data_IF_086238198978
#
_entry.id   IF_086238198978
#
_cell.length_a   1.000
_cell.length_b   1.000
_cell.length_c   1.000
_cell.angle_alpha   90.00
_cell.angle_beta   90.00
_cell.angle_gamma   90.00
#
_symmetry.space_group_name_H-M   'P 1'
#
loop_
_entity.id
_entity.type
_entity.pdbx_description
1 polymer ?
#
# COMPACT_ATOMS: atom_id res chain seq x y z
N UNK A 1 0.47 -5.12 -31.58
CA UNK A 1 -0.33 -3.79 -30.23
C UNK A 1 -0.84 -4.72 -29.09
N UNK A 2 -0.13 -3.61 -27.89
CA UNK A 2 -0.58 -4.55 -26.65
C UNK A 2 -1.43 -3.48 -25.80
N UNK A 3 -2.38 -3.96 -24.96
CA UNK A 3 -2.82 -3.67 -23.98
C UNK A 3 -1.55 -2.88 -22.42
N UNK A 4 -1.65 -1.84 -22.64
CA UNK A 4 -0.65 -1.33 -20.75
C UNK A 4 -0.82 -1.91 -19.83
N UNK A 5 -0.55 -2.27 -19.16
CA UNK A 5 -0.74 -2.55 -17.53
C UNK A 5 -1.20 -1.64 -16.88
N UNK A 6 -2.29 -1.03 -15.87
CA UNK A 6 -3.03 -0.46 -14.88
C UNK A 6 -2.45 -0.35 -13.88
N UNK A 7 -2.78 0.70 -12.76
CA UNK A 7 -2.69 0.62 -11.66
C UNK A 7 -4.50 1.30 -11.37
N UNK A 8 -4.56 1.09 -9.74
CA UNK A 8 -6.19 1.69 -9.29
C UNK A 8 -7.16 0.93 -9.64
N UNK A 9 -8.18 1.12 -9.52
CA UNK A 9 -9.82 0.60 -9.69
C UNK A 9 -9.45 -0.39 -11.21
N UNK A 10 -10.69 -1.36 -10.72
CA UNK A 10 -9.80 -2.47 -11.34
C UNK A 10 -11.29 -2.55 -12.96
N UNK A 11 -12.44 -1.44 -12.95
CA UNK A 11 -13.12 -1.28 -13.97
C UNK A 11 -13.30 0.44 -13.87
N UNK A 12 -13.17 1.01 -15.29
CA UNK A 12 -13.40 2.56 -15.75
C UNK A 12 -14.76 2.83 -16.04
N UNK A 13 -15.92 1.83 -16.30
CA UNK A 13 -17.41 2.18 -16.43
C UNK A 13 -18.17 1.46 -15.55
N UNK A 14 -19.44 1.81 -14.96
CA UNK A 14 -20.36 1.49 -14.71
C UNK A 14 -21.74 1.70 -14.77
N UNK A 15 -22.91 1.19 -14.87
CA UNK A 15 -24.12 1.41 -15.03
C UNK A 15 -24.70 2.05 -13.75
N UNK A 16 -24.11 2.46 -12.85
CA UNK A 16 -24.27 3.25 -11.85
C UNK A 16 -25.61 2.87 -10.85
N UNK A 17 -26.30 1.43 -11.38
CA UNK A 17 -27.17 1.13 -10.34
C UNK A 17 -26.99 0.22 -9.08
N UNK A 18 -28.17 -0.09 -8.03
CA UNK A 18 -27.39 -1.16 -6.90
C UNK A 18 -26.81 -2.07 -7.32
N UNK A 19 -26.26 -2.50 -5.94
CA UNK A 19 -25.83 -3.64 -6.23
C UNK A 19 -25.77 -5.18 -6.74
N UNK A 20 -27.32 -5.08 -6.76
CA UNK A 20 -28.38 -6.78 -7.75
C UNK A 20 -28.08 -6.46 -9.01
N UNK A 21 -27.85 -5.24 -9.70
CA UNK A 21 -27.70 -4.89 -10.86
C UNK A 21 -26.49 -4.07 -11.11
N UNK A 22 -25.85 -4.14 -10.97
CA UNK A 22 -24.21 -3.28 -10.85
C UNK A 22 -23.79 -4.11 -11.80
N UNK A 23 -23.34 -3.36 -13.10
CA UNK A 23 -22.86 -3.82 -14.09
C UNK A 23 -21.31 -3.13 -14.05
N UNK A 24 -20.15 -3.57 -13.37
CA UNK A 24 -18.85 -2.59 -14.26
C UNK A 24 -18.38 -3.60 -15.40
N UNK A 25 -17.49 -2.23 -16.19
CA UNK A 25 -16.73 -2.97 -17.13
C UNK A 25 -15.24 -1.83 -17.13
N UNK A 26 -14.58 -2.27 -17.94
CA UNK A 26 -13.50 -2.22 -18.75
C UNK A 26 -13.39 -1.43 -19.63
N UNK A 27 -13.69 -1.15 -20.23
CA UNK A 27 -13.87 -0.05 -21.37
C UNK A 27 -13.43 1.11 -21.91
N UNK A 28 -12.46 1.71 -21.40
CA UNK A 28 -11.25 2.82 -21.56
C UNK A 28 -9.73 1.51 -21.23
N UNK A 29 -9.07 2.23 -21.98
CA UNK A 29 -7.89 1.41 -22.26
C UNK A 29 -6.64 2.15 -22.92
N UNK A 30 -5.40 1.64 -22.80
CA UNK A 30 -4.56 1.99 -23.43
C UNK A 30 -3.80 1.48 -24.16
N UNK A 31 -3.82 1.24 -25.73
CA UNK A 31 -2.92 0.16 -26.44
C UNK A 31 -1.86 1.08 -27.33
N UNK A 32 -0.73 0.23 -27.30
CA UNK A 32 0.89 0.57 -27.87
C UNK A 32 1.38 -0.07 -28.71
N UNK A 33 2.01 -0.05 -29.77
CA UNK A 33 2.67 -0.61 -30.62
C UNK A 33 4.49 -1.04 -30.00
N UNK A 34 5.24 -1.90 -30.58
CA UNK A 34 6.22 -1.90 -30.28
C UNK A 34 7.36 -0.79 -29.87
N UNK A 35 7.13 0.15 -31.39
CA UNK A 35 7.88 1.22 -31.40
C UNK A 35 7.51 2.59 -30.13
N UNK A 36 6.18 2.74 -30.08
CA UNK A 36 5.83 3.18 -29.03
C UNK A 36 6.27 2.52 -27.75
N UNK A 37 6.39 1.50 -27.34
CA UNK A 37 6.84 1.13 -25.99
C UNK A 37 8.66 1.59 -25.92
N UNK A 38 9.65 1.77 -27.02
CA UNK A 38 10.92 1.77 -26.92
C UNK A 38 10.84 3.06 -26.87
N UNK A 39 10.13 3.97 -27.06
CA UNK A 39 9.96 5.41 -26.66
C UNK A 39 9.40 6.13 -25.37
N UNK A 40 8.92 4.73 -24.51
CA UNK A 40 7.81 5.46 -22.97
C UNK A 40 8.22 4.17 -22.51
N UNK A 41 9.68 3.69 -22.63
CA UNK A 41 9.20 2.56 -21.29
C UNK A 41 8.88 2.32 -19.98
N UNK A 42 9.36 3.62 -19.09
CA UNK A 42 8.66 3.62 -18.17
C UNK A 42 7.27 4.25 -17.81
N UNK A 43 6.73 4.05 -19.31
CA UNK A 43 5.17 4.61 -19.16
C UNK A 43 4.53 3.55 -18.13
N UNK A 44 3.07 4.31 -17.39
CA UNK A 44 2.30 4.08 -16.77
C UNK A 44 1.07 4.07 -16.90
N UNK A 45 -0.10 3.48 -17.06
CA UNK A 45 -1.68 4.03 -16.77
C UNK A 45 -1.84 3.65 -15.39
N UNK A 46 -2.88 4.52 -15.14
CA UNK A 46 -3.53 4.53 -13.44
C UNK A 46 -5.06 5.45 -14.05
N UNK A 47 -5.75 4.23 -13.43
CA UNK A 47 -7.19 4.52 -12.91
C UNK A 47 -7.66 5.59 -12.22
N UNK A 48 -8.02 7.00 -12.14
CA UNK A 48 -8.33 7.52 -10.64
C UNK A 48 -9.51 7.43 -10.15
N UNK A 49 -9.88 7.68 -9.17
CA UNK A 49 -11.28 7.66 -8.12
C UNK A 49 -12.41 8.17 -9.08
N UNK A 50 -13.03 7.33 -9.47
CA UNK A 50 -14.20 7.67 -9.95
C UNK A 50 -14.90 8.92 -9.12
N UNK A 51 -15.27 10.25 -9.16
CA UNK A 51 -15.99 11.08 -8.68
C UNK A 51 -17.87 11.33 -8.76
N UNK A 52 -18.26 11.76 -9.87
CA UNK A 52 -19.54 12.00 -10.49
C UNK A 52 -20.05 11.66 -12.07
N UNK A 53 -18.90 11.28 -12.46
CA UNK A 53 -18.94 10.36 -13.99
C UNK A 53 -19.36 8.58 -13.70
N UNK A 54 -20.17 8.13 -14.61
CA UNK A 54 -19.74 6.92 -14.68
C UNK A 54 -18.66 5.76 -15.26
N UNK A 55 -17.83 6.79 -16.09
CA UNK A 55 -16.30 6.71 -16.20
C UNK A 55 -15.63 7.21 -15.11
N UNK A 56 -14.55 6.46 -14.85
CA UNK A 56 -13.22 7.02 -14.01
C UNK A 56 -12.52 7.18 -15.21
N UNK A 57 -11.67 8.19 -14.56
CA UNK A 57 -10.55 9.14 -15.56
C UNK A 57 -9.15 8.26 -15.68
N UNK A 58 -8.69 7.81 -16.80
CA UNK A 58 -7.41 6.92 -17.21
C UNK A 58 -6.83 7.81 -17.39
N UNK A 59 -5.38 8.29 -16.40
CA UNK A 59 -4.51 8.57 -16.46
C UNK A 59 -3.09 7.55 -17.48
N UNK A 60 -2.69 8.44 -18.75
CA UNK A 60 -1.55 8.24 -19.23
C UNK A 60 0.00 8.83 -18.59
N UNK A 61 0.89 8.62 -18.03
CA UNK A 61 1.78 9.07 -17.80
C UNK A 61 3.49 8.55 -18.03
N UNK A 62 3.79 9.35 -19.42
CA UNK A 62 5.11 9.09 -20.16
C UNK A 62 6.62 8.73 -19.74
N UNK A 63 6.82 9.67 -18.88
CA UNK A 63 7.47 9.94 -17.98
C UNK A 63 7.18 10.18 -16.62
N UNK A 64 7.01 9.18 -16.05
CA UNK A 64 6.30 8.94 -14.36
C UNK A 64 7.63 9.30 -13.64
N UNK A 65 7.59 10.10 -12.25
CA UNK A 65 8.17 10.75 -11.39
C UNK A 65 8.35 9.02 -10.60
N UNK A 66 9.90 8.59 -10.51
CA UNK A 66 10.40 7.53 -9.60
C UNK A 66 10.03 8.08 -8.12
N UNK A 67 8.92 7.46 -7.33
CA UNK A 67 8.90 7.42 -6.36
C UNK A 67 10.76 7.87 -5.40
N UNK A 68 10.83 8.56 -4.99
CA UNK A 68 11.87 9.00 -4.08
C UNK A 68 11.34 7.73 -3.13
N UNK A 69 12.57 7.00 -2.94
CA UNK A 69 12.63 6.21 -1.88
C UNK A 69 13.09 7.38 -0.92
N UNK A 70 12.63 8.08 0.13
CA UNK A 70 12.40 8.94 1.26
C UNK A 70 12.50 7.38 2.40
N UNK A 71 13.76 7.67 3.38
CA UNK A 71 13.27 6.73 4.69
C UNK A 71 12.20 6.98 4.94
N UNK A 72 10.99 6.07 4.65
CA UNK A 72 9.51 6.44 5.69
C UNK A 72 10.31 6.60 7.33
N UNK A 73 9.90 7.63 7.85
CA UNK A 73 9.78 7.59 9.58
C UNK A 73 9.17 6.39 10.17
N UNK A 74 10.17 5.84 11.03
CA UNK A 74 10.14 4.66 12.15
C UNK A 74 8.26 4.84 12.57
N UNK A 75 6.70 3.92 12.57
CA UNK A 75 6.23 4.41 12.87
C UNK A 75 5.91 2.55 13.79
N UNK A 76 5.57 3.14 14.76
CA UNK A 76 4.78 1.49 15.68
C UNK A 76 3.22 1.46 15.28
N UNK A 77 2.87 0.61 15.90
CA UNK A 77 1.12 0.20 15.90
C UNK A 77 1.07 0.32 17.84
N UNK A 78 -0.58 1.24 17.72
CA UNK A 78 -0.84 1.93 18.95
C UNK A 78 -1.21 0.80 19.93
N UNK A 79 -1.32 -0.51 19.44
CA UNK A 79 -1.76 -1.27 20.22
C UNK A 79 -0.52 -2.22 21.19
N UNK A 80 0.64 -2.18 20.32
CA UNK A 80 1.82 -2.09 21.19
C UNK A 80 1.53 -1.89 23.21
N UNK A 81 1.23 -0.61 22.77
CA UNK A 81 0.94 0.13 24.06
C UNK A 81 -0.05 -0.61 25.20
N UNK A 82 -1.01 -1.53 24.71
CA UNK A 82 -1.81 -2.19 25.41
C UNK A 82 -0.68 -3.65 25.85
N UNK A 83 0.42 -3.88 25.81
CA UNK A 83 1.16 -5.12 25.50
C UNK A 83 2.07 -4.88 26.97
N UNK A 84 1.74 -5.66 28.16
CA UNK A 84 2.61 -5.73 29.11
C UNK A 84 4.18 -5.22 28.74
N UNK A 85 4.76 -6.35 27.95
CA UNK A 85 5.62 -6.17 27.99
C UNK A 85 6.94 -4.84 26.87
N UNK A 86 5.94 -4.00 25.96
CA UNK A 86 6.48 -2.90 25.69
C UNK A 86 7.32 -1.87 26.48
N UNK A 87 6.37 -1.46 27.69
CA UNK A 87 7.10 -0.23 28.40
C UNK A 87 8.63 -0.77 28.65
N UNK A 88 9.07 -2.10 28.56
CA UNK A 88 10.35 -2.91 28.72
C UNK A 88 11.36 -2.42 27.88
N UNK A 89 10.85 -2.64 26.54
CA UNK A 89 11.58 -1.75 25.27
C UNK A 89 11.82 -0.55 25.09
N UNK A 90 10.56 0.51 25.73
CA UNK A 90 11.10 1.95 25.62
C UNK A 90 11.76 2.18 26.89
N UNK A 91 12.07 1.54 28.02
CA UNK A 91 13.14 1.98 28.85
C UNK A 91 13.89 1.51 28.47
N UNK A 92 14.47 -0.03 27.77
CA UNK A 92 15.85 -0.28 27.65
C UNK A 92 16.71 0.67 26.69
N UNK A 93 15.59 1.32 25.36
CA UNK A 93 15.82 2.17 24.55
C UNK A 93 16.86 3.65 24.91
N UNK A 94 16.00 4.46 26.74
CA UNK A 94 16.09 4.72 27.04
C UNK A 94 17.03 5.43 28.33
N UNK A 95 17.46 4.28 28.74
CA UNK A 95 17.94 4.03 29.82
C UNK A 95 19.39 4.59 29.76
N UNK A 96 20.09 5.07 28.79
CA UNK A 96 21.54 5.70 29.02
C UNK A 96 21.27 7.31 28.15
N UNK A 97 21.94 8.00 29.14
CA UNK A 97 21.83 9.18 28.43
C UNK A 97 23.06 9.36 27.11
N UNK A 98 21.37 9.48 26.27
CA UNK A 98 21.76 9.44 24.59
C UNK A 98 21.10 10.80 24.10
N UNK A 99 22.14 11.84 22.76
CA UNK A 99 20.95 12.50 22.21
C UNK A 99 19.75 12.08 21.46
N UNK A 100 19.20 12.81 21.61
CA UNK A 100 17.39 12.56 21.08
C UNK A 100 17.58 11.26 20.20
N UNK A 101 18.56 11.71 18.51
CA UNK A 101 18.34 11.48 17.16
C UNK A 101 19.13 9.39 17.64
N UNK A 102 20.00 9.05 18.79
CA UNK A 102 20.46 7.84 18.77
C UNK A 102 19.31 7.34 19.31
N UNK A 103 18.74 7.99 20.46
CA UNK A 103 18.00 6.91 21.52
C UNK A 103 16.62 6.59 20.52
N UNK A 104 15.95 7.50 19.62
CA UNK A 104 14.93 7.18 18.59
C UNK A 104 15.28 5.90 17.71
N UNK A 105 16.70 6.47 17.24
CA UNK A 105 17.34 5.12 16.58
C UNK A 105 17.40 3.53 16.94
N UNK A 106 17.80 3.57 18.50
CA UNK A 106 17.87 2.43 19.51
C UNK A 106 16.55 1.99 19.23
N UNK A 107 15.13 2.61 20.20
CA UNK A 107 13.97 2.35 19.87
C UNK A 107 13.34 1.61 18.58
N UNK A 108 13.35 2.32 17.86
CA UNK A 108 13.27 2.02 16.20
C UNK A 108 13.95 0.59 15.92
N UNK A 109 14.81 0.18 16.45
CA UNK A 109 15.45 -1.18 16.02
C UNK A 109 15.16 -2.64 17.23
N UNK A 110 14.87 -1.93 18.79
CA UNK A 110 14.68 -2.88 19.33
C UNK A 110 12.59 -3.07 19.09
N UNK A 111 12.14 -2.02 19.09
CA UNK A 111 10.83 -2.30 19.03
C UNK A 111 10.25 -3.52 17.64
N UNK A 112 11.19 -2.89 16.13
CA UNK A 112 11.05 -3.85 15.30
C UNK A 112 11.38 -5.09 15.35
N UNK A 113 12.71 -5.24 16.37
CA UNK A 113 12.92 -6.72 16.10
C UNK A 113 12.04 -7.22 17.53
N UNK A 114 11.49 -6.32 18.76
CA UNK A 114 10.71 -6.80 19.68
C UNK A 114 9.07 -7.41 18.75
N UNK A 115 8.79 -6.71 17.99
CA UNK A 115 7.09 -6.56 16.93
C UNK A 115 7.36 -8.12 16.33
N UNK A 116 8.36 -8.46 15.98
CA UNK A 116 8.95 -9.62 14.76
C UNK A 116 8.79 -10.80 15.88
N UNK A 117 9.38 -10.91 17.02
CA UNK A 117 9.15 -11.86 17.61
C UNK A 117 8.18 -12.14 18.49
N UNK A 118 7.67 -11.08 18.92
CA UNK A 118 6.49 -11.18 19.86
C UNK A 118 5.26 -11.42 19.12
N UNK A 119 4.55 -10.54 17.83
CA UNK A 119 3.36 -10.33 17.08
C UNK A 119 3.54 -10.97 15.68
N UNK A 120 4.81 -10.86 15.23
CA UNK A 120 5.03 -10.71 13.67
C UNK A 120 4.18 -10.25 12.88
N UNK A 121 3.53 -10.95 11.91
CA UNK A 121 3.00 -10.52 10.92
C UNK A 121 1.09 -10.51 11.11
N UNK A 122 1.22 -9.71 11.87
CA UNK A 122 -0.73 -9.60 12.33
C UNK A 122 -1.60 -9.40 11.36
N UNK A 123 -1.15 -8.96 10.14
CA UNK A 123 -1.87 -8.40 9.02
C UNK A 123 -2.22 -9.68 8.04
N UNK A 124 -1.28 -10.44 8.14
CA UNK A 124 -1.40 -11.95 7.62
C UNK A 124 -1.90 -13.23 8.03
N UNK A 125 -1.72 -12.69 9.57
CA UNK A 125 -2.38 -13.62 10.46
C UNK A 125 -3.56 -12.92 10.24
N UNK A 126 -4.86 -12.02 10.28
CA UNK A 126 -5.64 -11.65 10.61
C UNK A 126 -6.54 -12.15 9.03
N UNK A 127 -5.67 -12.04 7.94
CA UNK A 127 -6.19 -12.66 6.93
C UNK A 127 -6.47 -13.91 6.07
N UNK A 128 -5.59 -14.64 6.89
CA UNK A 128 -5.72 -16.45 7.25
C UNK A 128 -7.03 -16.47 7.96
N UNK A 129 -6.90 -16.10 9.58
CA UNK A 129 -7.87 -16.31 9.73
C UNK A 129 -9.39 -16.04 8.98
N UNK A 130 -9.58 -15.06 8.48
CA UNK A 130 -10.79 -14.40 7.93
C UNK A 130 -11.35 -14.90 6.91
N UNK A 131 -9.79 -15.69 5.98
CA UNK A 131 -10.26 -17.07 4.79
C UNK A 131 -10.91 -17.69 5.19
N UNK A 132 -10.18 -18.47 6.13
CA UNK A 132 -10.60 -19.61 6.85
C UNK A 132 -12.47 -19.80 7.72
N UNK A 133 -12.46 -18.72 8.21
CA UNK A 133 -14.13 -18.33 8.63
C UNK A 133 -14.97 -17.73 7.54
N UNK A 134 -14.31 -17.68 6.24
CA UNK A 134 -15.11 -17.75 5.03
C UNK A 134 -15.47 -19.12 4.59
N UNK A 135 -14.73 -20.04 5.06
CA UNK A 135 -14.84 -21.34 4.39
C UNK A 135 -13.56 -21.26 3.01
N UNK A 136 -12.58 -20.29 2.85
CA UNK A 136 -11.51 -20.89 1.66
C UNK A 136 -10.30 -21.27 2.52
#
# INVERSE_FOLDING_TARGET
MVDLDFSGPRFTWSNKRDINNLIPERIDRFFMNPSWCLLYPDAKVSHLTRCHSDHCPVLLETSPRRAVHLSKPFRFQSFWLSDPSFPNVVNQAWRQPRKLPEAIEKFSKEASSWNKNHFGNIFGKKRRIMAQLRGV
#
